data_IF_094973002508
#
_entry.id   IF_094973002508
#
_cell.length_a   1.000
_cell.length_b   1.000
_cell.length_c   1.000
_cell.angle_alpha   90.00
_cell.angle_beta   90.00
_cell.angle_gamma   90.00
#
_symmetry.space_group_name_H-M   'P 1'
#
loop_
_entity.id
_entity.type
_entity.pdbx_description
1 polymer ?
#
# COMPACT_ATOMS: atom_id res chain seq x y z
N UNK A 1 30.33 0.87 25.36
CA UNK A 1 29.54 1.75 25.83
C UNK A 1 29.44 3.01 25.62
N UNK A 2 29.98 3.75 25.45
CA UNK A 2 29.85 5.61 25.29
C UNK A 2 30.04 5.60 23.73
N UNK A 3 29.69 4.40 22.75
CA UNK A 3 29.22 4.52 21.58
C UNK A 3 28.20 4.49 20.92
N UNK A 4 27.79 3.42 21.25
CA UNK A 4 26.24 3.53 21.35
C UNK A 4 25.22 4.54 21.59
N UNK A 5 26.04 5.14 22.83
CA UNK A 5 24.59 6.38 23.37
C UNK A 5 24.68 7.53 22.45
N UNK A 6 25.97 7.92 21.45
CA UNK A 6 26.29 8.89 20.54
C UNK A 6 25.51 8.34 19.23
N UNK A 7 25.32 7.14 18.60
CA UNK A 7 24.61 6.54 17.85
C UNK A 7 23.09 7.03 18.08
N UNK A 8 22.48 6.39 18.97
CA UNK A 8 21.25 6.75 19.86
C UNK A 8 20.78 8.28 19.69
N UNK A 9 21.85 9.61 20.39
CA UNK A 9 21.08 10.68 20.27
C UNK A 9 21.30 11.57 18.62
N UNK A 10 22.14 10.32 17.90
CA UNK A 10 22.54 10.72 16.61
C UNK A 10 20.69 11.14 15.62
N UNK A 11 20.25 9.30 16.21
CA UNK A 11 19.02 8.73 15.33
C UNK A 11 17.68 10.01 15.53
N UNK A 12 17.71 9.97 17.16
CA UNK A 12 16.67 11.10 17.48
C UNK A 12 16.78 12.75 17.01
N UNK A 13 18.01 13.11 16.57
CA UNK A 13 18.23 14.33 15.55
C UNK A 13 18.26 14.39 14.21
N UNK A 14 17.38 12.99 13.70
CA UNK A 14 17.21 12.57 12.30
C UNK A 14 15.67 12.93 11.67
N UNK A 15 15.01 12.41 13.15
CA UNK A 15 13.34 11.99 12.90
C UNK A 15 12.54 13.29 12.66
N UNK A 16 13.04 13.67 11.64
CA UNK A 16 11.93 14.88 11.14
C UNK A 16 10.60 14.42 11.65
N UNK A 17 9.74 15.18 12.46
CA UNK A 17 8.49 14.58 12.62
C UNK A 17 7.47 15.00 12.40
N UNK A 18 7.34 14.68 10.78
CA UNK A 18 6.66 14.72 9.94
C UNK A 18 5.99 13.63 9.74
N UNK A 19 5.00 13.02 11.26
CA UNK A 19 3.80 12.07 11.09
C UNK A 19 2.76 12.43 10.21
N UNK A 20 2.87 12.53 8.95
CA UNK A 20 2.24 12.82 8.00
C UNK A 20 1.29 11.03 8.14
N UNK A 21 0.31 11.59 9.43
CA UNK A 21 -0.53 10.39 9.17
C UNK A 21 -1.10 10.25 7.41
N UNK A 22 -0.64 9.53 6.87
CA UNK A 22 -1.36 9.13 5.26
C UNK A 22 -3.02 8.68 5.91
N UNK A 23 -3.61 8.78 5.26
CA UNK A 23 -5.21 8.55 5.09
C UNK A 23 -5.12 6.68 4.90
N UNK A 24 -5.80 5.73 5.34
CA UNK A 24 -5.56 4.93 4.44
C UNK A 24 -6.10 4.64 2.77
N UNK A 25 -5.54 3.73 1.84
CA UNK A 25 -5.88 3.99 0.52
C UNK A 25 -7.60 3.69 0.72
N UNK A 26 -8.78 4.36 -0.11
CA UNK A 26 -9.67 4.23 -0.18
C UNK A 26 -10.56 2.60 -0.38
N UNK A 27 -9.52 2.06 -1.85
CA UNK A 27 -10.11 0.33 -2.00
C UNK A 27 -9.97 -0.23 -0.73
N UNK A 28 -9.55 0.02 0.46
CA UNK A 28 -9.24 -0.95 1.66
C UNK A 28 -10.97 -0.85 2.48
N UNK A 29 -11.89 0.23 2.00
CA UNK A 29 -13.11 0.35 2.63
C UNK A 29 -14.08 -0.61 1.75
N UNK A 30 -13.48 -0.75 0.43
CA UNK A 30 -14.27 -1.41 -0.59
C UNK A 30 -15.14 -3.84 -0.03
N UNK A 31 -15.70 -3.57 -0.38
CA UNK A 31 -16.25 -5.23 0.09
C UNK A 31 -15.53 -5.92 -0.80
N UNK A 32 -14.63 -7.09 -0.42
CA UNK A 32 -14.51 -8.41 -1.45
C UNK A 32 -13.45 -7.73 -3.07
N UNK A 33 -12.81 -6.24 -1.85
CA UNK A 33 -11.60 -5.53 -2.63
C UNK A 33 -10.26 -6.57 -3.01
N UNK A 34 -9.92 -7.75 -2.33
CA UNK A 34 -8.77 -8.75 -2.36
C UNK A 34 -9.01 -9.23 -3.69
N UNK A 35 -10.17 -10.20 -3.99
CA UNK A 35 -10.55 -10.52 -5.41
C UNK A 35 -10.59 -9.98 -6.44
N UNK A 36 -10.30 -8.46 -6.47
CA UNK A 36 -10.17 -7.50 -7.80
C UNK A 36 -8.53 -7.32 -7.97
N UNK A 37 -7.67 -7.80 -7.09
CA UNK A 37 -6.14 -6.99 -6.94
C UNK A 37 -5.31 -7.91 -7.56
N UNK A 38 -4.13 -7.98 -7.73
CA UNK A 38 -3.36 -8.67 -8.04
C UNK A 38 -1.77 -7.97 -7.46
N UNK A 39 -1.23 -9.43 -7.72
CA UNK A 39 0.14 -9.06 -6.87
C UNK A 39 1.51 -9.00 -8.27
N UNK A 40 2.31 -8.42 -7.68
CA UNK A 40 3.35 -8.35 -8.73
C UNK A 40 4.71 -8.37 -7.64
N UNK A 41 5.73 -8.89 -8.31
CA UNK A 41 7.22 -9.13 -7.49
C UNK A 41 7.96 -7.63 -7.78
N UNK A 42 8.12 -7.01 -6.78
CA UNK A 42 8.96 -6.20 -6.87
C UNK A 42 10.30 -5.86 -6.08
N UNK A 43 11.31 -7.43 -6.74
CA UNK A 43 12.48 -7.17 -5.92
C UNK A 43 12.23 -8.26 -5.05
N UNK A 44 12.33 -7.95 -3.60
CA UNK A 44 12.31 -8.81 -2.95
C UNK A 44 10.65 -8.27 -1.45
N UNK A 45 9.75 -8.06 -2.41
CA UNK A 45 8.43 -7.66 -1.78
C UNK A 45 7.56 -8.03 -2.48
N UNK A 46 6.05 -7.85 -2.69
CA UNK A 46 4.96 -8.10 -3.03
C UNK A 46 4.19 -7.05 -3.03
N UNK A 47 3.95 -6.12 -4.51
CA UNK A 47 2.98 -5.07 -4.51
C UNK A 47 1.88 -5.76 -5.34
N UNK A 48 0.24 -4.90 -4.21
CA UNK A 48 -0.76 -4.77 -5.29
C UNK A 48 -1.13 -3.89 -6.50
N UNK A 49 -1.76 -4.51 -7.14
CA UNK A 49 -1.76 -4.06 -8.26
C UNK A 49 -3.35 -4.23 -9.00
N UNK A 50 -3.17 -3.66 -10.13
CA UNK A 50 -4.46 -3.39 -11.20
C UNK A 50 -4.52 -4.69 -11.63
N UNK A 51 -5.35 -5.78 -12.08
CA UNK A 51 -5.29 -6.50 -13.51
C UNK A 51 -5.70 -5.71 -14.77
N UNK A 52 -5.49 -6.27 -15.69
CA UNK A 52 -5.79 -5.84 -16.72
C UNK A 52 -7.21 -6.06 -17.61
N UNK A 53 -7.55 -7.18 -16.84
CA UNK A 53 -9.13 -7.77 -16.92
C UNK A 53 -9.74 -7.98 -15.64
N UNK A 54 -11.34 -8.23 -14.91
CA UNK A 54 -11.34 -8.23 -14.13
C UNK A 54 -11.65 -9.55 -13.73
N UNK A 55 -11.08 -10.22 -12.44
CA UNK A 55 -11.02 -11.25 -12.21
C UNK A 55 -12.81 -11.84 -12.18
N UNK A 56 -12.82 -13.27 -11.97
CA UNK A 56 -14.39 -13.87 -12.26
C UNK A 56 -14.46 -13.97 -10.49
N UNK A 57 -13.89 -13.94 -9.74
CA UNK A 57 -14.33 -13.77 -8.33
C UNK A 57 -14.88 -12.45 -7.48
N UNK A 58 -13.90 -11.49 -8.50
CA UNK A 58 -14.43 -10.17 -8.49
C UNK A 58 -15.84 -9.83 -8.54
N UNK A 59 -16.69 -9.12 -7.91
CA UNK A 59 -17.90 -8.52 -7.97
C UNK A 59 -17.53 -7.37 -8.86
N UNK A 60 -18.54 -7.40 -9.66
CA UNK A 60 -18.84 -6.25 -10.66
C UNK A 60 -18.59 -4.86 -10.10
N UNK A 61 -19.54 -4.45 -8.97
CA UNK A 61 -19.43 -3.23 -8.29
C UNK A 61 -18.42 -2.82 -7.96
N UNK A 62 -17.47 -3.86 -6.78
CA UNK A 62 -16.18 -3.85 -6.30
C UNK A 62 -15.27 -3.41 -7.41
N UNK A 63 -15.42 -3.84 -8.14
CA UNK A 63 -14.50 -3.59 -9.31
C UNK A 63 -14.63 -2.55 -9.93
N UNK A 64 -15.77 -2.15 -10.13
CA UNK A 64 -15.86 -0.70 -10.74
C UNK A 64 -15.53 0.52 -9.84
N UNK A 65 -15.91 0.22 -8.38
CA UNK A 65 -16.17 0.80 -7.37
C UNK A 65 -13.77 1.12 -7.24
N UNK A 66 -13.44 0.22 -7.21
CA UNK A 66 -11.89 -0.14 -7.60
C UNK A 66 -10.95 0.93 -8.45
N UNK A 67 -11.75 0.71 -9.62
CA UNK A 67 -11.24 1.20 -10.62
C UNK A 67 -11.15 2.82 -10.52
N UNK A 68 -12.74 3.26 -10.17
CA UNK A 68 -12.93 5.07 -9.67
C UNK A 68 -11.82 5.21 -8.65
N UNK A 69 -11.39 4.84 -7.62
CA UNK A 69 -10.42 4.95 -7.02
C UNK A 69 -9.03 5.70 -7.29
N UNK A 70 -8.48 4.96 -8.60
CA UNK A 70 -7.74 5.23 -9.02
C UNK A 70 -6.50 5.26 -8.72
N UNK A 71 -6.07 4.39 -7.54
CA UNK A 71 -4.79 3.95 -6.80
C UNK A 71 -3.95 2.76 -6.91
N UNK A 72 -4.21 1.96 -7.37
CA UNK A 72 -3.67 1.29 -7.85
C UNK A 72 -3.00 1.31 -9.34
N UNK A 73 -1.58 0.91 -9.39
CA UNK A 73 -1.06 1.07 -10.41
C UNK A 73 -1.02 -0.58 -11.57
N UNK A 74 -1.04 -0.81 -12.90
CA UNK A 74 -1.28 -1.75 -13.28
C UNK A 74 -0.25 -2.79 -13.01
N UNK A 75 -0.88 -3.84 -12.83
CA UNK A 75 -0.21 -5.18 -13.21
C UNK A 75 0.47 -5.12 -14.79
#
# INVERSE_FOLDING_TARGET
MLQNILIILFCFLLIDNSVKSALPPKYLGLCNWKDCVGEKEEGTHKSLCLPETKPEACPQETWEQLIETNELPPC
#
